data_IF_979473567347
#
_entry.id   IF_979473567347
#
_cell.length_a   1.000
_cell.length_b   1.000
_cell.length_c   1.000
_cell.angle_alpha   90.00
_cell.angle_beta   90.00
_cell.angle_gamma   90.00
#
_symmetry.space_group_name_H-M   'P 1'
#
loop_
_entity.id
_entity.type
_entity.pdbx_description
1 polymer ?
#
# COMPACT_ATOMS: atom_id res chain seq x y z
N UNK A 1 9.39 -8.88 -15.30
CA UNK A 1 8.93 -7.75 -15.50
C UNK A 1 10.46 -6.59 -14.54
N UNK A 2 10.34 -5.50 -14.88
CA UNK A 2 10.78 -4.54 -14.60
C UNK A 2 10.12 -3.63 -13.50
N UNK A 3 11.17 -3.37 -12.34
CA UNK A 3 10.23 -2.66 -11.21
C UNK A 3 9.80 -1.46 -11.94
N UNK A 4 10.17 -0.78 -12.65
CA UNK A 4 10.10 0.43 -13.66
C UNK A 4 8.62 0.25 -14.55
N UNK A 5 8.52 -1.13 -14.29
CA UNK A 5 6.32 -0.85 -15.09
C UNK A 5 6.01 -1.18 -14.06
N UNK A 6 5.89 -1.46 -12.87
CA UNK A 6 5.51 -1.20 -11.91
C UNK A 6 5.08 0.13 -10.98
N UNK A 7 6.43 1.07 -10.87
CA UNK A 7 6.31 2.25 -10.14
C UNK A 7 6.25 2.97 -11.32
N UNK A 8 4.90 3.47 -11.51
CA UNK A 8 4.91 4.50 -12.52
C UNK A 8 4.35 5.77 -11.68
N UNK A 9 4.36 7.18 -12.21
CA UNK A 9 4.36 8.43 -11.50
C UNK A 9 3.04 8.01 -10.74
N UNK A 10 1.90 7.58 -10.98
CA UNK A 10 0.68 7.92 -10.85
C UNK A 10 0.24 6.81 -9.31
N UNK A 11 1.43 6.00 -9.47
CA UNK A 11 1.78 4.55 -8.33
C UNK A 11 2.68 5.15 -6.57
N UNK A 12 3.04 6.44 -7.00
CA UNK A 12 3.99 7.08 -5.60
C UNK A 12 3.23 8.54 -5.69
N UNK A 13 2.99 7.99 -4.62
CA UNK A 13 3.04 9.33 -3.40
C UNK A 13 4.06 9.64 -2.58
N UNK A 14 4.39 10.91 -2.67
CA UNK A 14 5.30 11.91 -1.85
C UNK A 14 4.64 13.16 -0.64
N UNK A 15 5.46 13.19 0.11
CA UNK A 15 4.65 14.17 0.97
C UNK A 15 3.12 14.43 1.57
N UNK A 16 3.26 13.13 2.50
CA UNK A 16 2.03 12.43 2.70
C UNK A 16 1.70 12.78 4.52
N UNK A 17 0.89 13.96 4.33
CA UNK A 17 0.21 14.19 5.52
C UNK A 17 0.08 13.38 6.86
N UNK A 18 -0.16 11.86 6.59
CA UNK A 18 -0.65 11.08 7.72
C UNK A 18 0.47 10.53 8.52
N UNK A 19 0.31 10.51 9.79
CA UNK A 19 1.03 10.70 11.09
C UNK A 19 0.57 9.11 12.09
N UNK A 20 -0.23 8.81 11.40
CA UNK A 20 -0.24 7.28 11.73
C UNK A 20 -0.59 5.95 10.57
N UNK A 21 -0.31 4.36 11.10
CA UNK A 21 0.15 3.45 10.48
C UNK A 21 -0.80 3.79 9.51
N UNK A 22 -2.15 3.43 10.00
CA UNK A 22 -3.37 3.06 9.22
C UNK A 22 -3.58 4.43 8.04
N UNK A 23 -3.35 5.96 8.44
CA UNK A 23 -3.67 6.51 7.70
C UNK A 23 -2.71 6.57 6.89
N UNK A 24 -1.82 6.13 6.60
CA UNK A 24 0.26 5.61 5.42
C UNK A 24 -0.66 4.46 4.76
N UNK A 25 -1.23 3.37 5.29
CA UNK A 25 -1.72 2.14 4.45
C UNK A 25 -2.95 2.65 3.93
N UNK A 26 -3.89 3.77 4.51
CA UNK A 26 -5.03 4.60 3.79
C UNK A 26 -4.74 5.31 2.29
N UNK A 27 -3.51 5.99 2.71
CA UNK A 27 -3.33 7.19 1.35
C UNK A 27 -2.69 5.74 0.82
N UNK A 28 -1.99 5.33 0.63
CA UNK A 28 -1.19 3.88 -0.59
C UNK A 28 -2.10 3.11 -0.97
N UNK A 29 -3.23 2.65 -0.30
CA UNK A 29 -3.86 2.24 -1.08
C UNK A 29 -5.00 3.10 -2.11
N UNK A 30 -5.77 4.31 -1.71
CA UNK A 30 -5.93 5.63 -2.42
C UNK A 30 -5.02 5.51 -3.51
N UNK A 31 -4.05 5.89 -3.28
CA UNK A 31 -2.96 6.11 -4.67
C UNK A 31 -2.84 4.53 -5.88
N UNK A 32 -2.85 3.55 -5.16
CA UNK A 32 -3.08 2.88 -6.33
C UNK A 32 -4.86 2.36 -6.74
N UNK A 33 -5.93 2.59 -6.10
CA UNK A 33 -7.02 2.83 -6.49
C UNK A 33 -7.05 4.14 -7.48
N UNK A 34 -6.68 5.02 -7.25
CA UNK A 34 -6.54 6.25 -8.14
C UNK A 34 -5.96 5.97 -9.35
N UNK A 35 -4.89 5.21 -9.61
CA UNK A 35 -3.87 4.68 -10.95
C UNK A 35 -4.72 3.45 -11.36
N UNK A 36 -6.07 2.99 -11.24
CA UNK A 36 -6.32 2.15 -11.54
C UNK A 36 -6.10 0.45 -11.39
N UNK A 37 -5.05 0.41 -10.37
CA UNK A 37 -4.19 -0.47 -10.65
C UNK A 37 -5.27 -1.83 -9.41
N UNK A 38 -5.76 -1.13 -8.43
CA UNK A 38 -7.08 -2.14 -7.54
C UNK A 38 -8.24 -2.41 -8.25
N UNK A 39 -8.58 -4.03 -8.38
CA UNK A 39 -10.08 -4.61 -8.68
C UNK A 39 -11.13 -3.86 -7.87
N UNK A 40 -10.85 -4.02 -6.44
CA UNK A 40 -11.78 -3.76 -5.77
C UNK A 40 -10.58 -3.23 -4.25
N UNK A 41 -11.11 -1.75 -4.23
CA UNK A 41 -10.44 -1.09 -2.99
C UNK A 41 -10.36 -1.55 -1.54
N UNK A 42 -12.13 -2.02 -1.32
CA UNK A 42 -12.16 -2.14 -0.15
C UNK A 42 -11.74 -3.47 0.32
N UNK A 43 -11.62 -4.62 -0.31
CA UNK A 43 -11.26 -5.81 -0.49
C UNK A 43 -10.07 -5.59 -0.16
N UNK A 44 -9.31 -5.57 -1.29
CA UNK A 44 -7.21 -4.99 -0.97
C UNK A 44 -7.26 -4.40 0.71
N UNK A 45 -7.50 -3.14 0.99
CA UNK A 45 -7.57 -2.60 2.12
C UNK A 45 -7.86 -3.17 3.50
N UNK A 46 -8.95 -4.16 3.43
CA UNK A 46 -9.18 -5.32 4.72
C UNK A 46 -8.16 -6.14 4.29
N UNK A 47 -7.89 -6.79 3.77
CA UNK A 47 -6.62 -8.03 3.31
C UNK A 47 -5.46 -7.39 3.62
N UNK A 48 -4.64 -5.64 3.56
CA UNK A 48 -3.95 -5.41 3.75
C UNK A 48 -3.38 -5.70 5.01
N UNK A 49 -4.95 -4.73 5.60
CA UNK A 49 -4.77 -4.45 7.55
C UNK A 49 -4.63 -6.13 8.42
N UNK A 50 -5.31 -7.37 7.44
CA UNK A 50 -5.46 -8.38 7.85
C UNK A 50 -4.02 -9.27 8.30
N UNK A 51 -3.18 -8.88 6.80
CA UNK A 51 -2.08 -9.15 7.08
C UNK A 51 -1.06 -8.53 7.53
N UNK A 52 -1.32 -7.17 8.11
CA UNK A 52 -0.29 -6.31 8.82
C UNK A 52 -0.36 -6.49 10.65
N UNK A 53 -1.94 -6.95 10.37
CA UNK A 53 -2.18 -7.71 12.15
C UNK A 53 -1.69 -8.85 12.34
N UNK A 54 -1.30 -9.33 11.37
CA UNK A 54 -0.57 -10.90 11.35
C UNK A 54 1.17 -10.90 12.40
N UNK A 55 1.91 -10.32 11.83
CA UNK A 55 3.01 -9.57 11.73
C UNK A 55 3.26 -8.62 11.11
N UNK A 56 4.05 -7.58 11.41
CA UNK A 56 4.46 -6.12 10.81
C UNK A 56 5.07 -6.47 9.33
N UNK A 57 4.85 -5.36 8.92
CA UNK A 57 5.59 -5.37 7.64
C UNK A 57 6.36 -4.20 7.47
N UNK A 58 6.94 -4.08 8.60
CA UNK A 58 8.26 -2.97 8.77
C UNK A 58 9.44 -3.94 8.91
N UNK A 59 10.31 -3.29 7.88
CA UNK A 59 11.76 -4.36 7.73
C UNK A 59 13.24 -3.45 8.31
N UNK A 60 12.62 -2.76 9.45
CA UNK A 60 13.68 -1.89 9.62
C UNK A 60 14.05 -0.49 8.80
N UNK A 61 14.90 0.20 9.57
CA UNK A 61 15.54 1.35 9.53
C UNK A 61 14.62 2.22 8.26
N UNK A 62 13.29 2.15 9.07
CA UNK A 62 12.47 3.24 8.33
C UNK A 62 11.41 2.74 7.35
N UNK A 63 12.11 1.32 6.56
CA UNK A 63 11.19 1.15 5.43
C UNK A 63 9.97 -0.01 5.65
N UNK A 64 8.98 0.11 5.27
CA UNK A 64 8.14 -0.82 5.23
C UNK A 64 7.55 -1.84 3.35
N UNK A 65 6.83 -2.46 3.99
CA UNK A 65 6.52 -3.13 2.48
C UNK A 65 5.59 -4.19 2.58
N UNK A 66 4.27 -2.92 2.96
CA UNK A 66 2.69 -3.12 3.23
C UNK A 66 2.40 -4.32 1.82
N UNK A 67 2.05 -5.71 1.56
CA UNK A 67 1.45 -6.54 0.59
C UNK A 67 0.23 -7.40 0.85
N UNK A 68 -0.11 -7.28 -0.04
CA UNK A 68 -1.03 -8.44 0.02
C UNK A 68 -1.88 -9.43 -1.76
N UNK A 69 -2.14 -10.52 -1.45
CA UNK A 69 -2.46 -11.34 -2.44
C UNK A 69 -4.10 -11.29 -2.13
N UNK A 70 -4.75 -10.56 -3.27
CA UNK A 70 -6.18 -10.60 -3.09
C UNK A 70 -6.77 -11.36 -3.93
N UNK A 71 -7.68 -12.41 -4.28
CA UNK A 71 -8.29 -13.38 -5.10
C UNK A 71 -8.71 -12.49 -6.57
#
# INVERSE_FOLDING_TARGET
MRITELLTRDTIAMDIDATTKDGVIDTLVDQLDQAGILSDKAVFKEAIFAREGTITTGIGEGRAIPHVKVA
#
